data_IF_405977844357
#
_entry.id   IF_405977844357
#
_cell.length_a   1.000
_cell.length_b   1.000
_cell.length_c   1.000
_cell.angle_alpha   90.00
_cell.angle_beta   90.00
_cell.angle_gamma   90.00
#
_symmetry.space_group_name_H-M   'P 1'
#
loop_
_entity.id
_entity.type
_entity.pdbx_description
1 polymer ?
#
# COMPACT_ATOMS: atom_id res chain seq x y z
N UNK A 1 3.59 3.28 4.85
CA UNK A 1 3.34 2.21 5.35
C UNK A 1 4.55 1.46 5.11
N UNK A 2 5.03 0.49 6.03
CA UNK A 2 5.98 -0.26 5.47
C UNK A 2 5.61 -2.00 4.85
N UNK A 3 6.55 -2.84 4.00
CA UNK A 3 6.49 -3.75 3.35
C UNK A 3 6.57 -4.52 4.55
N UNK A 4 6.25 -5.35 5.79
CA UNK A 4 7.17 -6.14 6.66
C UNK A 4 6.99 -7.71 6.30
N UNK A 5 6.37 -7.76 4.99
CA UNK A 5 6.81 -9.53 4.74
C UNK A 5 5.82 -9.89 3.53
N UNK A 6 6.65 -10.79 3.08
CA UNK A 6 5.69 -11.44 1.82
C UNK A 6 5.95 -12.73 1.33
N UNK A 7 4.76 -13.59 0.57
CA UNK A 7 4.70 -14.98 0.65
C UNK A 7 4.80 -15.28 -0.98
N UNK A 8 4.94 -16.42 -1.74
CA UNK A 8 4.64 -17.12 -2.61
C UNK A 8 6.44 -16.40 -3.50
N UNK A 9 5.83 -15.81 -4.78
CA UNK A 9 6.88 -14.77 -5.29
C UNK A 9 7.42 -13.49 -5.30
N UNK A 10 7.08 -12.79 -4.38
CA UNK A 10 7.22 -11.95 -3.10
C UNK A 10 8.13 -12.31 -1.65
N UNK A 11 8.15 -13.91 -1.71
CA UNK A 11 9.03 -14.48 -0.48
C UNK A 11 10.40 -13.14 -0.42
N UNK A 12 10.44 -13.15 1.29
CA UNK A 12 11.57 -12.17 1.41
C UNK A 12 11.27 -10.48 1.19
N UNK A 13 10.18 -9.94 0.73
CA UNK A 13 9.69 -9.08 0.46
C UNK A 13 9.95 -7.70 1.01
N UNK A 14 10.79 -6.96 0.82
CA UNK A 14 11.23 -5.52 1.69
C UNK A 14 10.61 -4.15 0.88
N UNK A 15 9.92 -3.50 1.00
CA UNK A 15 9.72 -1.89 0.80
C UNK A 15 8.91 -1.21 1.25
N UNK A 16 8.22 -0.16 0.68
CA UNK A 16 7.52 0.64 1.25
C UNK A 16 6.20 0.98 0.70
N UNK A 17 4.84 1.69 1.11
CA UNK A 17 3.90 1.73 0.62
C UNK A 17 3.53 3.47 0.56
N UNK A 18 3.83 4.25 -0.56
CA UNK A 18 2.98 5.79 -0.10
C UNK A 18 1.94 5.62 -0.58
N UNK A 19 1.02 6.36 0.06
CA UNK A 19 -0.25 6.44 0.07
C UNK A 19 -0.71 8.05 -0.19
N UNK A 20 -1.67 8.28 -1.34
CA UNK A 20 -2.29 9.06 -2.10
C UNK A 20 -3.67 9.49 -1.85
N UNK A 21 -3.75 9.86 -1.24
CA UNK A 21 -5.95 10.40 -0.77
C UNK A 21 -6.21 11.01 -1.70
N UNK A 22 -7.31 10.23 -2.74
CA UNK A 22 -7.45 11.17 -3.64
C UNK A 22 -8.95 12.11 -3.09
N UNK A 23 -9.62 11.45 -2.78
CA UNK A 23 -11.38 12.23 -1.53
C UNK A 23 -11.46 11.08 -0.78
N UNK A 24 -11.96 11.79 0.27
CA UNK A 24 -12.51 11.94 1.28
C UNK A 24 -14.10 12.14 1.74
N UNK A 25 -15.13 11.43 1.13
CA UNK A 25 -16.62 11.68 1.74
C UNK A 25 -16.88 11.42 3.09
N UNK A 26 -16.27 12.69 3.85
CA UNK A 26 -16.96 12.38 5.17
C UNK A 26 -18.64 12.34 5.33
N UNK A 27 -19.02 12.61 4.88
CA UNK A 27 -20.76 12.36 4.81
C UNK A 27 -21.14 10.62 4.72
N UNK A 28 -20.93 10.60 3.62
CA UNK A 28 -20.77 8.88 3.46
C UNK A 28 -19.73 8.08 3.91
N UNK A 29 -18.93 8.27 4.51
CA UNK A 29 -17.78 7.97 4.97
C UNK A 29 -17.17 7.02 3.87
N UNK A 30 -16.84 7.73 2.71
CA UNK A 30 -16.21 7.06 1.22
C UNK A 30 -14.89 7.57 1.46
N UNK A 31 -13.61 6.46 1.23
CA UNK A 31 -12.45 7.30 0.58
C UNK A 31 -11.84 6.20 -0.24
N UNK A 32 -11.76 7.48 -1.13
CA UNK A 32 -10.63 6.78 -2.39
C UNK A 32 -9.11 7.16 -2.41
N UNK A 33 -8.19 6.25 -2.08
CA UNK A 33 -6.80 6.38 -1.49
C UNK A 33 -6.25 5.47 -2.78
N UNK A 34 -5.37 6.07 -2.80
CA UNK A 34 -4.21 5.22 -3.86
C UNK A 34 -3.05 4.87 -3.42
N UNK A 35 -2.62 3.64 -3.74
CA UNK A 35 -1.47 2.94 -3.23
C UNK A 35 -0.58 2.58 -3.85
N UNK A 36 0.56 3.43 -4.26
CA UNK A 36 1.66 3.23 -4.90
C UNK A 36 2.60 2.24 -3.53
N UNK A 37 2.75 1.01 -4.22
CA UNK A 37 3.61 -0.06 -3.18
C UNK A 37 4.90 -0.38 -4.17
N UNK A 38 5.89 -0.15 -3.74
CA UNK A 38 7.75 -0.06 -3.93
C UNK A 38 8.09 -1.29 -3.02
N UNK A 39 7.93 -2.43 -4.01
CA UNK A 39 8.85 -3.92 -3.24
C UNK A 39 9.77 -4.39 -4.12
N UNK A 40 11.15 -4.90 -3.22
CA UNK A 40 12.00 -5.40 -3.64
C UNK A 40 12.08 -6.80 -3.28
N UNK A 41 12.16 -7.76 -4.29
CA UNK A 41 11.74 -9.47 -3.76
C UNK A 41 13.05 -9.53 -4.42
N UNK A 42 13.38 -11.36 -4.24
CA UNK A 42 14.17 -11.97 -4.92
C UNK A 42 13.63 -13.23 -5.71
#
# INVERSE_FOLDING_TARGET
>A
MPVIGGSGFFRFARGYVQLNTYSVNLKTNDAIVEYNVYVNHY
#
